data_IF_276714437164
#
_entry.id   IF_276714437164
#
_cell.length_a   1.000
_cell.length_b   1.000
_cell.length_c   1.000
_cell.angle_alpha   90.00
_cell.angle_beta   90.00
_cell.angle_gamma   90.00
#
_symmetry.space_group_name_H-M   'P 1'
#
loop_
_entity.id
_entity.type
_entity.pdbx_description
1 polymer ?
#
# COMPACT_ATOMS: atom_id res chain seq x y z
N UNK A 1 -2.91 -16.21 4.94
CA UNK A 1 -1.82 -15.49 5.02
C UNK A 1 -2.62 -14.11 4.88
N UNK A 2 -1.86 -13.31 5.14
CA UNK A 2 -2.24 -11.64 4.91
C UNK A 2 -2.35 -11.58 3.39
N UNK A 3 -3.38 -10.73 2.60
CA UNK A 3 -3.98 -10.71 1.76
C UNK A 3 -4.68 -11.87 0.92
N UNK A 4 -4.39 -12.66 1.40
CA UNK A 4 -5.17 -13.50 0.71
C UNK A 4 -6.89 -13.25 0.24
N UNK A 5 -6.82 -13.18 -1.30
CA UNK A 5 -8.09 -13.18 -1.77
C UNK A 5 -9.03 -14.34 -1.63
N UNK A 6 -10.26 -14.28 -1.00
CA UNK A 6 -11.35 -15.09 -0.55
C UNK A 6 -12.49 -14.50 -1.26
N UNK A 7 -13.54 -15.52 -1.47
CA UNK A 7 -14.42 -15.66 -1.83
C UNK A 7 -15.53 -16.26 -0.69
N UNK A 8 -16.27 -15.44 -0.16
CA UNK A 8 -16.72 -15.80 1.29
C UNK A 8 -18.70 -16.44 0.96
N UNK A 9 -19.05 -17.22 1.91
CA UNK A 9 -20.56 -17.11 1.88
C UNK A 9 -20.81 -16.00 3.18
N UNK A 10 -21.65 -15.40 3.61
CA UNK A 10 -22.08 -14.98 4.63
C UNK A 10 -23.31 -14.81 4.93
N UNK A 11 -23.92 -15.34 5.89
CA UNK A 11 -25.22 -14.53 6.80
C UNK A 11 -25.82 -13.83 7.13
N UNK A 12 -26.03 -12.99 6.30
CA UNK A 12 -26.39 -11.37 6.73
C UNK A 12 -27.45 -11.34 7.60
N UNK A 13 -27.46 -10.73 8.57
CA UNK A 13 -28.97 -10.59 9.42
C UNK A 13 -28.48 -9.35 9.58
N UNK A 14 -30.06 -8.49 9.21
CA UNK A 14 -30.00 -6.87 9.41
C UNK A 14 -29.89 -6.20 10.91
N UNK A 15 -29.27 -5.59 10.93
CA UNK A 15 -29.36 -4.88 12.43
C UNK A 15 -28.16 -5.37 13.29
N UNK A 16 -27.39 -6.23 12.97
CA UNK A 16 -26.16 -6.94 13.85
C UNK A 16 -25.04 -6.48 13.43
N UNK A 17 -24.24 -6.15 14.29
CA UNK A 17 -22.85 -5.19 13.30
C UNK A 17 -21.65 -6.80 13.37
N UNK A 18 -22.16 -7.61 13.44
CA UNK A 18 -21.68 -9.04 13.25
C UNK A 18 -21.87 -10.21 12.41
N UNK A 19 -21.77 -10.46 11.14
CA UNK A 19 -22.15 -11.34 10.51
C UNK A 19 -21.24 -12.85 10.78
N UNK A 20 -21.95 -14.28 10.65
CA UNK A 20 -21.37 -15.41 10.41
C UNK A 20 -21.33 -16.11 8.62
N UNK A 21 -19.69 -16.30 9.25
CA UNK A 21 -19.33 -16.72 7.56
C UNK A 21 -19.34 -18.14 7.61
N UNK A 22 -20.16 -18.81 6.58
CA UNK A 22 -20.56 -20.16 6.35
C UNK A 22 -19.36 -20.64 5.95
N UNK A 23 -19.07 -20.33 4.46
CA UNK A 23 -17.88 -20.62 4.02
C UNK A 23 -17.07 -19.71 3.32
N UNK A 24 -15.46 -20.22 3.15
CA UNK A 24 -14.45 -19.34 2.68
C UNK A 24 -13.30 -19.99 1.64
N UNK A 25 -13.44 -19.53 0.97
CA UNK A 25 -12.53 -20.40 -0.09
C UNK A 25 -11.44 -19.40 -0.59
N UNK A 26 -10.31 -19.55 -1.12
CA UNK A 26 -9.40 -18.76 -1.64
C UNK A 26 -9.52 -19.31 -3.20
N UNK A 27 -9.75 -18.09 -3.74
CA UNK A 27 -10.21 -18.18 -5.56
C UNK A 27 -8.79 -17.68 -6.03
N UNK A 28 -7.95 -17.29 -5.65
CA UNK A 28 -6.38 -16.75 -5.90
C UNK A 28 -5.20 -17.05 -5.36
N UNK A 29 -4.94 -18.52 -5.29
CA UNK A 29 -3.89 -19.24 -4.61
C UNK A 29 -2.48 -18.12 -4.71
N UNK A 30 -2.11 -17.79 -4.08
CA UNK A 30 -0.48 -16.99 -4.25
C UNK A 30 0.52 -17.98 -4.76
N UNK A 31 1.45 -17.73 -5.46
CA UNK A 31 2.78 -18.63 -6.09
C UNK A 31 4.16 -17.93 -5.58
N UNK A 32 4.54 -17.05 -5.53
CA UNK A 32 5.52 -16.67 -5.20
C UNK A 32 5.86 -15.66 -3.83
N UNK A 33 4.49 -14.54 -3.54
CA UNK A 33 4.12 -13.87 -2.25
C UNK A 33 4.46 -14.98 -1.06
N UNK A 34 4.06 -15.95 -1.02
CA UNK A 34 5.18 -16.88 -0.12
C UNK A 34 6.11 -17.21 0.36
N UNK A 35 6.92 -17.64 -0.90
CA UNK A 35 8.17 -17.96 -1.13
C UNK A 35 8.95 -17.09 -1.14
N UNK A 36 8.95 -15.71 -1.23
CA UNK A 36 10.12 -14.61 -1.67
C UNK A 36 9.45 -13.65 -0.81
N UNK A 37 11.10 -13.61 0.03
CA UNK A 37 11.00 -12.46 1.35
C UNK A 37 10.69 -11.30 0.81
N UNK A 38 11.10 -10.98 -0.02
CA UNK A 38 11.07 -9.58 -0.37
C UNK A 38 9.02 -8.99 -0.73
N UNK A 39 8.69 -10.29 -1.46
CA UNK A 39 7.59 -10.06 -1.81
C UNK A 39 6.60 -10.18 -0.21
N UNK A 40 7.13 -11.23 0.48
CA UNK A 40 6.41 -11.32 1.82
C UNK A 40 6.35 -10.14 2.42
N UNK A 41 7.53 -9.32 2.70
CA UNK A 41 7.46 -8.40 3.52
C UNK A 41 6.98 -7.44 2.81
N UNK A 42 6.74 -6.76 1.54
CA UNK A 42 5.95 -5.86 1.24
C UNK A 42 4.43 -6.20 1.31
N UNK A 43 4.13 -7.46 1.63
CA UNK A 43 2.66 -8.40 1.46
C UNK A 43 2.28 -7.64 2.76
N UNK A 44 3.18 -7.96 3.70
CA UNK A 44 3.04 -8.00 5.59
C UNK A 44 2.71 -6.27 5.37
N UNK A 45 3.96 -5.67 5.10
CA UNK A 45 4.05 -4.34 5.33
C UNK A 45 2.45 -3.46 4.74
N UNK A 46 2.03 -3.95 3.69
CA UNK A 46 0.62 -3.24 2.78
C UNK A 46 -0.70 -4.02 3.59
N UNK A 47 -0.45 -5.68 4.23
CA UNK A 47 -1.61 -5.62 4.57
C UNK A 47 -1.57 -4.40 6.16
N UNK A 48 -0.72 -4.81 7.19
CA UNK A 48 -1.01 -4.11 7.96
C UNK A 48 -1.32 -2.04 8.03
N UNK A 49 -1.22 -1.44 6.87
CA UNK A 49 -1.42 -0.60 6.23
C UNK A 49 -2.70 -0.45 6.09
N UNK A 50 -3.20 -1.21 5.25
CA UNK A 50 -4.57 -1.83 4.98
C UNK A 50 -5.90 -1.66 6.40
N UNK A 51 -4.95 -2.85 6.68
CA UNK A 51 -6.13 -2.85 8.15
C UNK A 51 -6.13 -1.79 9.17
N UNK A 52 -5.61 -0.51 8.76
CA UNK A 52 -5.60 0.94 9.47
C UNK A 52 -6.40 1.85 8.77
N UNK A 53 -6.10 1.65 7.73
CA UNK A 53 -6.86 3.03 6.59
C UNK A 53 -8.43 1.92 6.00
N UNK A 54 -8.47 1.24 5.60
CA UNK A 54 -10.20 0.62 5.17
C UNK A 54 -10.77 0.23 6.16
N UNK A 55 -12.36 0.77 6.57
CA UNK A 55 -12.89 1.36 7.49
C UNK A 55 -14.23 1.09 6.10
N UNK A 56 -14.32 0.40 5.41
CA UNK A 56 -15.80 0.44 4.51
C UNK A 56 -16.10 -0.31 5.21
N UNK A 57 -17.71 -0.06 5.08
CA UNK A 57 -18.61 -0.56 5.96
C UNK A 57 -19.41 -1.33 4.40
N UNK A 58 -19.57 -0.74 3.19
CA UNK A 58 -20.53 -1.23 2.04
C UNK A 58 -19.26 -1.31 1.32
N UNK A 59 -19.71 -1.62 0.13
CA UNK A 59 -19.10 -3.15 -1.40
C UNK A 59 -18.65 -1.57 -1.96
N UNK A 60 -17.43 -1.52 -1.89
CA UNK A 60 -16.10 -0.73 -3.03
C UNK A 60 -15.49 -1.24 -3.94
N UNK A 61 -16.41 -1.37 -4.99
CA UNK A 61 -16.06 -2.64 -6.10
C UNK A 61 -14.65 -1.87 -6.50
N UNK A 62 -14.45 -0.44 -6.85
CA UNK A 62 -13.15 0.23 -7.62
C UNK A 62 -12.07 -0.14 -6.68
N UNK A 63 -12.02 0.00 -5.32
CA UNK A 63 -10.70 -0.39 -3.96
C UNK A 63 -10.72 -1.64 -4.40
N UNK A 64 -11.91 -2.56 -4.63
CA UNK A 64 -11.49 -3.87 -4.62
C UNK A 64 -10.70 -4.42 -5.72
N UNK A 65 -11.41 -3.62 -6.83
CA UNK A 65 -10.31 -4.20 -8.18
C UNK A 65 -9.19 -3.66 -8.05
N UNK A 66 -8.68 -2.73 -7.49
CA UNK A 66 -7.36 -1.91 -7.54
C UNK A 66 -6.43 -3.02 -6.30
N UNK A 67 -6.93 -3.70 -5.73
CA UNK A 67 -6.56 -4.07 -4.62
C UNK A 67 -5.77 -5.66 -5.20
N UNK A 68 -6.93 -5.96 -5.58
CA UNK A 68 -6.76 -7.59 -6.46
C UNK A 68 -5.82 -7.25 -7.55
N UNK A 69 -5.93 -6.64 -8.03
CA UNK A 69 -5.07 -6.29 -9.22
C UNK A 69 -3.45 -6.16 -9.11
N UNK A 70 -3.44 -5.18 -8.06
CA UNK A 70 -2.03 -4.93 -7.34
C UNK A 70 -1.84 -6.41 -6.57
N UNK A 71 -2.11 -6.90 -6.06
CA UNK A 71 -1.57 -8.23 -5.63
C UNK A 71 -1.36 -9.11 -6.32
N UNK A 72 -2.22 -9.25 -7.18
CA UNK A 72 -1.87 -10.36 -8.41
C UNK A 72 -0.53 -10.02 -9.29
N UNK A 73 -0.65 -8.75 -9.62
CA UNK A 73 0.81 -8.12 -10.09
C UNK A 73 2.19 -8.74 -9.11
N UNK A 74 2.01 -8.27 -7.86
CA UNK A 74 3.02 -8.45 -7.13
C UNK A 74 3.58 -9.74 -6.94
N UNK A 75 2.41 -10.67 -7.01
CA UNK A 75 2.57 -12.43 -7.31
C UNK A 75 3.62 -12.59 -8.37
N UNK A 76 2.85 -12.14 -9.51
CA UNK A 76 2.98 -12.64 -10.85
C UNK A 76 4.66 -12.00 -11.13
N UNK A 77 5.44 -10.92 -10.63
CA UNK A 77 6.49 -10.05 -11.08
C UNK A 77 7.66 -10.89 -10.81
N UNK A 78 8.40 -11.13 -11.85
CA UNK A 78 9.74 -11.89 -12.27
C UNK A 78 10.69 -10.43 -11.49
N UNK A 79 10.37 -9.15 -11.80
CA UNK A 79 11.43 -8.36 -11.00
C UNK A 79 11.10 -7.36 -11.38
N UNK A 80 11.61 -6.14 -11.30
CA UNK A 80 10.97 -4.51 -10.98
C UNK A 80 10.20 -4.34 -10.06
N UNK A 81 9.83 -5.26 -9.11
CA UNK A 81 8.59 -4.58 -8.02
C UNK A 81 9.81 -4.34 -6.73
N UNK A 82 10.23 -3.83 -7.36
CA UNK A 82 11.19 -2.91 -5.41
C UNK A 82 10.64 -1.73 -5.13
N UNK A 83 10.15 -1.25 -5.82
CA UNK A 83 9.50 0.05 -6.01
C UNK A 83 7.95 0.08 -5.52
N UNK A 84 7.04 -1.09 -5.72
CA UNK A 84 5.79 -1.41 -6.01
C UNK A 84 4.94 -0.78 -4.91
N UNK A 85 5.50 -0.70 -3.75
CA UNK A 85 4.77 -0.37 -2.46
C UNK A 85 4.63 1.11 -2.50
N UNK A 86 5.58 1.81 -3.05
CA UNK A 86 5.74 3.42 -2.81
C UNK A 86 4.15 4.05 -4.12
N UNK A 87 4.40 3.31 -5.84
CA UNK A 87 3.39 3.24 -6.08
C UNK A 87 1.78 2.80 -5.68
N UNK A 88 1.47 1.64 -4.88
CA UNK A 88 0.45 1.99 -4.10
C UNK A 88 -0.10 2.19 -3.24
N UNK A 89 0.65 2.67 -2.21
CA UNK A 89 0.46 3.58 -1.51
C UNK A 89 -0.22 4.99 -2.04
N UNK A 90 0.90 5.57 -3.16
CA UNK A 90 0.25 6.55 -4.00
C UNK A 90 -1.18 6.67 -4.69
N UNK A 91 -1.32 5.72 -5.30
CA UNK A 91 -3.11 5.29 -6.25
C UNK A 91 -3.65 5.01 -4.95
N UNK A 92 -3.70 4.48 -3.81
CA UNK A 92 -4.32 4.00 -2.72
C UNK A 92 -4.98 5.36 -2.20
N UNK A 93 -4.01 5.82 -2.00
CA UNK A 93 -4.48 7.51 -1.50
C UNK A 93 -5.32 8.28 -2.29
N UNK A 94 -5.71 7.91 -3.42
CA UNK A 94 -7.10 8.28 -4.39
C UNK A 94 -8.35 7.88 -3.62
N UNK A 95 -8.26 6.20 -3.67
CA UNK A 95 -9.60 5.65 -3.22
C UNK A 95 -9.81 5.96 -1.67
N UNK A 96 -8.47 6.52 -1.08
CA UNK A 96 -8.85 6.75 0.41
C UNK A 96 -9.47 8.55 0.62
N UNK A 97 -9.75 9.12 -0.71
CA UNK A 97 -10.11 10.31 -0.72
C UNK A 97 -9.12 11.82 -0.41
N UNK A 98 -7.94 11.39 -0.31
CA UNK A 98 -7.11 12.35 0.24
C UNK A 98 -5.57 12.38 -0.49
N UNK A 99 -5.62 11.84 -1.59
CA UNK A 99 -4.22 12.03 -3.08
C UNK A 99 -4.39 13.42 -2.93
N UNK A 100 -2.68 13.77 -2.91
CA UNK A 100 -2.06 14.93 -3.20
C UNK A 100 -2.37 15.14 -4.84
N UNK A 101 -2.79 15.85 -5.25
CA UNK A 101 -2.74 16.94 -6.45
C UNK A 101 -1.36 16.87 -7.37
N UNK A 102 -0.28 16.67 -7.32
CA UNK A 102 0.65 16.57 -7.37
C UNK A 102 1.77 15.97 -6.64
N UNK A 103 3.19 15.48 -6.71
CA UNK A 103 4.65 15.40 -5.76
C UNK A 103 4.86 16.51 -5.30
N UNK A 104 4.79 17.96 -5.85
CA UNK A 104 5.08 18.60 -5.29
C UNK A 104 4.05 19.25 -4.33
N UNK A 105 3.10 19.13 -4.51
CA UNK A 105 1.88 19.69 -3.11
C UNK A 105 2.11 18.67 -2.35
N UNK A 106 1.98 16.88 -2.29
CA UNK A 106 2.80 16.19 -1.41
C UNK A 106 3.76 16.82 -0.33
N UNK A 107 5.43 16.96 -1.07
CA UNK A 107 6.12 17.49 -0.72
C UNK A 107 6.15 18.89 -0.05
N UNK A 108 4.78 19.98 -0.16
CA UNK A 108 4.68 21.12 0.56
C UNK A 108 3.85 20.75 1.28
N UNK A 109 3.32 20.10 0.86
CA UNK A 109 2.07 19.71 3.07
C UNK A 109 3.26 18.99 3.93
N UNK A 110 4.48 18.36 3.34
CA UNK A 110 5.36 17.62 4.28
C UNK A 110 5.93 18.37 5.11
N UNK A 111 6.48 19.81 4.35
CA UNK A 111 7.52 20.78 4.81
C UNK A 111 6.45 21.25 5.65
N UNK A 112 5.19 22.04 5.45
CA UNK A 112 4.57 22.87 6.31
C UNK A 112 3.88 21.99 7.84
N UNK A 113 4.09 20.67 7.39
CA UNK A 113 3.69 19.77 8.47
C UNK A 113 5.45 19.31 9.36
N UNK A 114 6.52 20.61 8.53
CA UNK A 114 7.74 20.15 9.33
C UNK A 114 8.45 18.62 9.30
N UNK A 115 8.20 17.72 8.35
CA UNK A 115 8.40 16.66 8.47
C UNK A 115 9.98 17.03 7.82
N UNK A 116 10.91 16.41 8.77
CA UNK A 116 12.51 16.73 8.45
C UNK A 116 13.10 15.89 7.16
N UNK A 117 12.54 15.39 6.34
CA UNK A 117 12.92 14.14 5.42
C UNK A 117 12.10 14.99 3.77
N UNK A 118 11.42 16.19 4.24
CA UNK A 118 10.78 16.91 2.92
C UNK A 118 11.47 17.20 1.53
N UNK A 119 12.88 17.50 2.58
CA UNK A 119 13.54 18.14 1.61
C UNK A 119 15.10 17.67 0.68
N UNK A 120 14.99 16.12 1.24
CA UNK A 120 15.02 15.55 0.41
C UNK A 120 14.81 14.72 -0.64
N UNK A 121 13.59 14.37 -0.75
CA UNK A 121 12.53 13.95 -2.19
C UNK A 121 12.40 14.40 -3.07
N UNK A 122 12.86 14.35 -3.88
CA UNK A 122 12.93 14.78 -5.20
C UNK A 122 11.72 14.47 -6.18
N UNK A 123 10.87 15.78 -6.23
CA UNK A 123 9.34 15.86 -7.02
C UNK A 123 9.70 15.26 -8.53
N UNK A 124 10.15 15.64 -8.85
CA UNK A 124 10.51 15.29 -10.02
C UNK A 124 10.91 13.66 -10.32
N UNK A 125 11.52 13.11 -9.84
CA UNK A 125 11.95 11.47 -9.64
C UNK A 125 10.44 10.87 -9.23
N UNK A 126 9.67 11.76 -7.96
CA UNK A 126 9.04 10.76 -7.73
C UNK A 126 7.96 10.82 -8.73
N UNK A 127 7.44 11.67 -9.27
CA UNK A 127 6.54 11.96 -10.55
C UNK A 127 6.60 10.92 -10.90
N UNK A 128 8.00 10.93 -11.61
CA UNK A 128 7.79 9.94 -11.95
C UNK A 128 7.97 8.28 -12.21
N UNK A 129 8.35 8.29 -11.18
CA UNK A 129 8.15 6.90 -10.14
C UNK A 129 6.61 6.64 -10.36
N UNK A 130 5.59 7.51 -9.80
CA UNK A 130 4.10 7.20 -9.57
C UNK A 130 3.17 6.90 -10.82
N UNK A 131 4.13 7.68 -11.57
CA UNK A 131 3.44 7.49 -13.58
C UNK A 131 3.75 6.61 -13.79
N UNK A 132 4.85 5.39 -13.54
CA UNK A 132 5.40 4.73 -14.37
C UNK A 132 4.46 3.25 -13.77
N UNK A 133 3.72 2.25 -14.65
CA UNK A 133 3.17 1.24 -14.51
C UNK A 133 3.98 0.09 -13.52
N UNK A 134 3.20 -0.51 -12.89
CA UNK A 134 3.88 -1.77 -11.76
C UNK A 134 4.43 -2.27 -12.83
N UNK A 135 6.03 -3.08 -12.42
CA UNK A 135 6.87 -3.38 -12.86
C UNK A 135 8.07 -3.12 -14.22
N UNK A 136 7.12 -1.61 -14.70
CA UNK A 136 8.66 -0.99 -15.39
C UNK A 136 9.62 -0.75 -14.53
N UNK A 137 10.74 -0.90 -15.26
CA UNK A 137 12.06 -0.97 -14.71
C UNK A 137 12.16 0.71 -14.77
N UNK A 138 12.59 0.94 -12.89
CA UNK A 138 13.01 2.55 -12.62
C UNK A 138 14.03 2.07 -11.33
N UNK A 139 14.94 2.89 -11.84
CA UNK A 139 16.07 2.66 -10.47
C UNK A 139 15.94 4.15 -9.73
N UNK A 140 15.89 3.71 -8.76
CA UNK A 140 16.10 4.36 -7.58
C UNK A 140 17.20 4.00 -6.51
N UNK A 141 17.86 4.62 -5.57
CA UNK A 141 18.83 4.57 -4.39
C UNK A 141 17.73 3.68 -3.58
N UNK A 142 18.50 2.95 -2.37
CA UNK A 142 17.37 2.68 -1.16
C UNK A 142 17.46 3.87 -0.48
N UNK A 143 18.25 4.56 -0.41
CA UNK A 143 17.82 6.26 0.42
C UNK A 143 16.98 6.97 -0.22
N UNK A 144 16.76 7.23 -1.72
CA UNK A 144 15.51 7.46 -2.34
C UNK A 144 14.42 6.81 -1.85
N UNK A 145 14.56 5.55 -2.11
CA UNK A 145 13.12 5.00 -1.65
C UNK A 145 12.90 4.90 -0.39
N UNK A 146 13.83 5.01 0.61
CA UNK A 146 12.82 5.38 2.07
C UNK A 146 12.80 6.50 1.95
N UNK A 147 13.37 7.27 1.89
CA UNK A 147 12.58 8.56 1.44
C UNK A 147 11.11 8.96 0.84
N UNK A 148 11.47 8.65 -0.05
CA UNK A 148 9.56 8.69 -0.58
C UNK A 148 9.54 7.79 -0.03
N UNK A 149 9.16 6.73 0.49
CA UNK A 149 8.35 5.76 1.34
C UNK A 149 7.84 6.32 2.77
N UNK A 150 8.78 7.25 3.50
CA UNK A 150 8.56 8.07 4.99
C UNK A 150 8.47 9.11 4.59
N UNK A 151 8.12 9.48 3.44
CA UNK A 151 7.16 10.72 3.32
C UNK A 151 5.69 10.46 3.27
N UNK A 152 5.13 9.07 2.08
CA UNK A 152 4.35 9.12 1.94
C UNK A 152 3.75 8.46 3.46
N UNK A 153 4.04 7.89 4.02
CA UNK A 153 3.68 6.95 5.40
C UNK A 153 3.17 8.59 5.96
N UNK A 154 4.67 9.82 5.81
CA UNK A 154 4.05 10.76 7.56
C UNK A 154 3.09 11.34 6.71
N UNK A 155 3.03 11.66 5.42
CA UNK A 155 1.43 12.09 4.26
C UNK A 155 0.24 11.26 4.60
N UNK A 156 0.14 9.94 5.13
CA UNK A 156 -1.15 9.30 5.73
C UNK A 156 -0.96 9.50 6.85
N UNK A 157 -0.33 9.20 7.94
CA UNK A 157 -0.46 10.37 9.35
C UNK A 157 -0.92 11.69 9.72
N UNK A 158 -1.24 12.36 8.88
CA UNK A 158 -1.30 13.60 8.53
C UNK A 158 -3.04 13.94 8.36
N UNK A 159 -3.14 12.85 7.78
CA UNK A 159 -4.76 12.75 6.92
C UNK A 159 -5.96 11.22 8.01
N UNK A 160 -4.54 11.00 8.66
CA UNK A 160 -5.49 9.76 8.97
C UNK A 160 -4.66 9.24 10.73
N UNK A 161 -6.01 9.98 11.43
CA UNK A 161 -6.02 10.12 12.94
C UNK A 161 -5.17 8.55 13.48
N UNK A 162 -5.99 7.82 13.12
CA UNK A 162 -5.82 6.48 14.24
C UNK A 162 -4.64 4.97 12.79
N UNK A 163 -3.71 6.17 12.00
CA UNK A 163 -2.79 5.55 11.49
C UNK A 163 -1.55 4.88 12.07
N UNK A 164 -0.92 5.91 13.40
CA UNK A 164 -0.61 5.29 13.99
C UNK A 164 0.93 4.57 13.87
N UNK A 165 1.72 4.00 14.43
CA UNK A 165 3.59 3.04 14.04
C UNK A 165 2.80 1.69 13.39
N UNK A 166 4.15 1.68 12.42
CA UNK A 166 3.78 0.05 11.86
C UNK A 166 4.63 -0.47 11.84
N UNK A 167 4.51 -1.32 12.53
CA UNK A 167 5.57 -2.67 13.30
C UNK A 167 6.21 -3.15 11.72
N UNK A 168 5.62 -3.77 11.14
CA UNK A 168 6.32 -4.15 9.67
C UNK A 168 7.40 -3.37 8.74
N UNK A 169 7.50 -1.80 9.20
CA UNK A 169 8.02 -1.23 8.65
C UNK A 169 9.50 -1.16 9.03
N UNK A 170 10.10 -1.81 10.17
CA UNK A 170 11.28 -1.92 10.39
C UNK A 170 12.03 -3.42 9.50
N UNK A 171 10.97 -4.76 9.29
CA UNK A 171 11.27 -5.83 9.01
C UNK A 171 11.46 -5.09 7.02
N UNK A 172 10.44 -4.31 6.77
CA UNK A 172 10.91 -3.73 5.57
C UNK A 172 11.66 -3.03 4.62
N UNK A 173 12.24 -2.12 6.08
CA UNK A 173 13.53 -1.66 5.62
C UNK A 173 14.96 -2.52 5.77
N UNK A 174 14.94 -3.72 6.54
CA UNK A 174 15.97 -4.32 6.45
C UNK A 174 15.67 -5.60 5.47
N UNK A 175 14.72 -5.97 4.92
CA UNK A 175 14.55 -7.13 3.46
C UNK A 175 14.78 -6.21 2.45
N UNK A 176 14.58 -4.77 1.93
CA UNK A 176 14.74 -4.20 1.36
C UNK A 176 15.91 -3.09 0.98
N UNK A 177 16.78 -3.21 2.07
CA UNK A 177 18.09 -2.87 2.20
C UNK A 177 19.16 -3.66 1.34
#
# INVERSE_FOLDING_TARGET
QPLTLLDLEVFHKPGRGLHRISEAKCYFPYRQIPFDVGKSSIALFLSEILAKVLKEEEANFPLFDFLEESFQFLDGAKGNYENFHIQFLWNLASFLGFAPGSTEELIDQLKQSQFSGANVIDADMLSDLVMANYGEPFLISRSQRKECLSGLLYFYRLHIESFGELRSWEILQEVMA
#
